data_IF_768448420853
#
_entry.id   IF_768448420853
#
_cell.length_a   1.000
_cell.length_b   1.000
_cell.length_c   1.000
_cell.angle_alpha   90.00
_cell.angle_beta   90.00
_cell.angle_gamma   90.00
#
_symmetry.space_group_name_H-M   'P 1'
#
loop_
_entity.id
_entity.type
_entity.pdbx_description
1 polymer ?
#
# COMPACT_ATOMS: atom_id res chain seq x y z
N UNK A 1 -12.46 -21.69 18.38
CA UNK A 1 -11.64 -20.90 17.82
C UNK A 1 -12.82 -20.06 16.41
N UNK A 2 -12.77 -19.24 16.30
CA UNK A 2 -13.71 -18.68 15.60
C UNK A 2 -12.91 -18.16 14.09
N UNK A 3 -14.26 -18.57 13.00
CA UNK A 3 -13.62 -18.93 11.59
C UNK A 3 -12.64 -17.60 10.80
N UNK A 4 -12.70 -16.52 11.60
CA UNK A 4 -12.15 -15.25 11.35
C UNK A 4 -10.19 -15.57 11.90
N UNK A 5 -10.06 -16.35 12.96
CA UNK A 5 -9.22 -16.81 13.37
C UNK A 5 -8.59 -17.47 12.60
N UNK A 6 -9.09 -18.68 11.90
CA UNK A 6 -8.84 -19.98 11.50
C UNK A 6 -8.16 -19.48 9.84
N UNK A 7 -9.00 -18.88 9.21
CA UNK A 7 -8.68 -18.27 8.12
C UNK A 7 -7.56 -17.29 8.34
N UNK A 8 -7.36 -16.19 9.51
CA UNK A 8 -6.21 -15.67 9.62
C UNK A 8 -4.79 -16.46 9.71
N UNK A 9 -4.82 -17.44 10.27
CA UNK A 9 -3.79 -18.58 10.58
C UNK A 9 -3.16 -19.27 9.21
N UNK A 10 -4.06 -19.48 8.25
CA UNK A 10 -3.27 -19.74 7.01
C UNK A 10 -2.50 -18.74 6.45
N UNK A 11 -2.52 -17.69 7.01
CA UNK A 11 -0.89 -17.04 6.52
C UNK A 11 -0.27 -16.18 7.75
N UNK A 12 -0.17 -17.03 8.69
CA UNK A 12 0.27 -16.67 9.80
C UNK A 12 1.70 -17.17 9.63
N UNK A 13 2.23 -15.96 10.34
CA UNK A 13 4.19 -15.98 9.59
C UNK A 13 4.55 -14.62 10.62
N UNK A 14 5.53 -14.61 11.52
CA UNK A 14 6.79 -13.40 11.79
C UNK A 14 7.53 -13.02 10.17
N UNK A 15 7.19 -12.28 10.15
CA UNK A 15 7.90 -11.68 8.52
C UNK A 15 9.40 -11.33 9.23
N UNK A 16 10.10 -11.44 8.65
CA UNK A 16 11.64 -10.52 8.88
C UNK A 16 12.17 -9.70 7.50
N UNK A 17 13.29 -9.21 8.22
CA UNK A 17 14.14 -8.27 6.63
C UNK A 17 14.08 -8.98 4.91
N UNK A 18 14.18 -10.44 5.18
CA UNK A 18 14.53 -11.63 3.76
C UNK A 18 12.97 -11.16 3.15
N UNK A 19 11.70 -11.35 3.59
CA UNK A 19 10.50 -10.98 3.14
C UNK A 19 10.07 -9.51 2.39
N UNK A 20 11.15 -8.70 2.45
CA UNK A 20 10.55 -7.07 1.54
C UNK A 20 10.56 -7.15 0.41
N UNK A 21 10.95 -8.46 -0.44
CA UNK A 21 11.23 -8.32 -1.94
C UNK A 21 10.05 -8.60 -2.39
N UNK A 22 9.29 -10.00 -1.53
CA UNK A 22 7.96 -10.74 -1.79
C UNK A 22 6.65 -9.57 -1.71
N UNK A 23 6.95 -8.34 -0.66
CA UNK A 23 6.17 -7.52 -0.57
C UNK A 23 5.66 -6.77 -1.70
N UNK A 24 7.33 -5.95 -2.00
CA UNK A 24 7.43 -4.85 -3.29
C UNK A 24 7.09 -5.89 -4.31
N UNK A 25 7.30 -7.21 -4.58
CA UNK A 25 6.64 -7.69 -6.26
C UNK A 25 5.10 -7.91 -5.96
N UNK A 26 4.35 -8.00 -5.42
CA UNK A 26 3.19 -8.06 -4.79
C UNK A 26 2.76 -6.53 -5.07
N UNK A 27 3.26 -5.58 -4.75
CA UNK A 27 2.63 -3.80 -4.65
C UNK A 27 3.04 -3.60 -6.17
N UNK A 28 3.92 -4.26 -6.61
CA UNK A 28 4.21 -3.32 -8.35
C UNK A 28 3.18 -4.43 -9.06
N UNK A 29 3.16 -5.80 -8.76
CA UNK A 29 1.99 -6.14 -9.30
C UNK A 29 0.24 -5.56 -9.19
N UNK A 30 0.20 -4.60 -8.19
CA UNK A 30 -1.18 -3.88 -7.97
C UNK A 30 -1.24 -2.89 -8.41
N UNK A 31 0.16 -2.10 -8.30
CA UNK A 31 0.64 -0.64 -8.99
C UNK A 31 0.02 -1.07 -10.50
N UNK A 32 0.85 -1.63 -11.59
CA UNK A 32 0.84 -2.43 -12.41
C UNK A 32 -0.59 -2.49 -13.47
N UNK A 33 -1.33 -3.55 -12.72
CA UNK A 33 -2.77 -3.40 -12.82
C UNK A 33 -3.44 -2.18 -12.57
N UNK A 34 -3.38 -1.42 -11.49
CA UNK A 34 -4.27 -0.45 -11.57
C UNK A 34 -3.49 0.37 -12.60
N UNK A 35 -3.03 0.51 -12.97
CA UNK A 35 -2.52 1.84 -13.98
C UNK A 35 -2.89 0.82 -15.51
N UNK A 36 -3.19 -0.01 -15.67
CA UNK A 36 -3.37 -0.52 -17.19
C UNK A 36 -4.94 -1.81 -17.03
N UNK A 37 -5.52 -1.12 -16.43
CA UNK A 37 -6.78 -1.75 -16.03
C UNK A 37 -7.86 -0.57 -16.55
N UNK A 38 -8.71 -1.42 -17.77
CA UNK A 38 -9.62 -0.64 -19.14
C UNK A 38 -10.98 -1.06 -18.56
N UNK A 39 -11.97 -0.49 -19.11
CA UNK A 39 -13.49 -0.93 -19.11
C UNK A 39 -13.28 -2.01 -19.62
N UNK A 40 -12.89 -2.53 -20.74
CA UNK A 40 -13.28 -3.78 -21.62
C UNK A 40 -13.06 -4.82 -20.74
N UNK A 41 -12.03 -4.64 -19.63
CA UNK A 41 -11.71 -5.58 -18.59
C UNK A 41 -12.79 -6.07 -17.46
N UNK A 42 -13.89 -5.30 -17.20
CA UNK A 42 -14.52 -5.27 -16.10
C UNK A 42 -15.93 -6.16 -16.95
N UNK A 43 -16.27 -7.35 -16.25
CA UNK A 43 -17.09 -8.33 -16.49
C UNK A 43 -18.60 -7.77 -15.87
N UNK A 44 -18.80 -6.46 -15.88
CA UNK A 44 -20.09 -5.44 -15.66
C UNK A 44 -20.96 -5.15 -16.28
N UNK A 45 -22.67 -4.90 -17.13
CA UNK A 45 -23.12 -4.29 -18.02
C UNK A 45 -22.97 -2.82 -17.76
N UNK A 46 -23.24 -2.15 -18.44
CA UNK A 46 -23.39 -0.94 -18.98
C UNK A 46 -24.46 -0.60 -18.06
N UNK A 47 -24.74 0.46 -17.39
CA UNK A 47 -23.87 1.74 -17.84
C UNK A 47 -22.80 1.87 -16.19
N UNK A 48 -22.51 0.62 -15.58
CA UNK A 48 -21.62 0.65 -14.14
C UNK A 48 -20.06 0.31 -15.02
N UNK A 49 -19.77 -0.12 -16.13
CA UNK A 49 -18.51 -0.65 -15.99
C UNK A 49 -17.25 0.51 -15.67
N UNK A 50 -17.64 1.81 -16.25
CA UNK A 50 -16.61 3.24 -15.69
C UNK A 50 -16.47 2.83 -13.92
N UNK A 51 -17.75 2.88 -13.53
CA UNK A 51 -17.47 3.00 -12.16
C UNK A 51 -16.86 1.78 -11.51
N UNK A 52 -17.35 0.41 -11.74
CA UNK A 52 -16.37 -0.72 -10.99
C UNK A 52 -14.98 -0.70 -11.73
N UNK A 53 -14.25 -0.51 -12.83
CA UNK A 53 -12.91 0.00 -13.13
C UNK A 53 -12.65 0.87 -12.33
N UNK A 54 -13.02 2.47 -11.66
CA UNK A 54 -12.47 2.90 -11.22
C UNK A 54 -12.19 2.55 -9.54
N UNK A 55 -13.58 1.72 -8.97
CA UNK A 55 -13.22 0.78 -7.67
C UNK A 55 -12.42 0.59 -7.32
N UNK A 56 -11.79 -0.78 -8.66
CA UNK A 56 -10.97 -1.95 -8.89
C UNK A 56 -10.02 -1.02 -9.24
N UNK A 57 -9.32 -0.23 -9.86
CA UNK A 57 -8.05 0.39 -9.92
C UNK A 57 -8.01 1.31 -8.36
N UNK A 58 -8.72 2.17 -7.82
CA UNK A 58 -8.34 2.89 -6.31
C UNK A 58 -8.30 1.76 -5.42
N UNK A 59 -8.50 0.70 -5.54
CA UNK A 59 -8.75 -0.61 -4.34
C UNK A 59 -7.17 -1.08 -4.76
N UNK A 60 -6.80 -1.52 -5.71
CA UNK A 60 -5.59 -1.92 -6.17
C UNK A 60 -4.16 -1.09 -5.60
N UNK A 61 -4.87 0.63 -5.76
CA UNK A 61 -3.57 1.58 -5.90
C UNK A 61 -3.33 0.97 -4.00
N UNK A 62 -4.49 1.09 -3.22
CA UNK A 62 -4.86 1.01 -1.55
C UNK A 62 -3.80 -0.27 -1.31
N UNK A 63 -3.99 -0.78 -1.78
CA UNK A 63 -3.48 -2.22 -1.72
C UNK A 63 -1.83 -2.68 -2.18
N UNK A 64 -1.53 -1.71 -3.11
CA UNK A 64 -0.14 -1.88 -3.47
C UNK A 64 0.50 -1.00 -2.67
N UNK A 65 -0.12 0.35 -2.27
CA UNK A 65 0.23 1.09 -1.55
C UNK A 65 0.74 0.35 -0.06
N UNK A 66 0.22 -0.10 0.48
CA UNK A 66 0.05 -0.93 1.67
C UNK A 66 1.52 -1.93 2.01
N UNK A 67 1.43 -3.38 0.98
CA UNK A 67 2.27 -3.65 0.37
C UNK A 67 3.65 -3.02 0.17
N UNK A 68 4.15 -2.02 -0.42
CA UNK A 68 4.81 -0.93 -0.77
C UNK A 68 5.58 -0.96 0.52
N UNK A 69 4.57 -0.50 1.38
CA UNK A 69 5.31 0.14 2.94
C UNK A 69 5.47 -0.64 3.66
N UNK A 70 5.05 -2.03 3.94
CA UNK A 70 5.16 -3.18 4.51
C UNK A 70 6.93 -3.50 3.96
N UNK A 71 6.62 -3.87 2.66
CA UNK A 71 8.20 -4.24 2.00
C UNK A 71 9.11 -3.06 2.22
N UNK A 72 9.00 -1.53 2.44
CA UNK A 72 10.01 -0.29 2.55
C UNK A 72 10.27 -0.91 4.73
N UNK A 73 9.36 -0.72 5.40
CA UNK A 73 9.64 -1.19 6.41
C UNK A 73 10.94 -2.52 6.67
N UNK A 74 10.32 -3.84 6.57
CA UNK A 74 11.26 -4.72 6.31
C UNK A 74 12.63 -4.75 5.99
N UNK A 75 12.66 -3.94 4.87
CA UNK A 75 13.72 -3.34 4.27
C UNK A 75 15.03 -2.68 5.04
N UNK A 76 14.31 -1.81 6.16
CA UNK A 76 14.88 -1.26 6.92
C UNK A 76 15.41 -1.55 8.47
N UNK A 77 15.17 -3.33 8.00
CA UNK A 77 15.21 -3.83 9.55
C UNK A 77 13.91 -3.42 10.53
N UNK A 78 12.74 -3.12 10.18
CA UNK A 78 11.36 -3.12 10.72
C UNK A 78 10.70 -3.74 11.04
N UNK A 79 10.17 -4.41 12.42
CA UNK A 79 9.06 -5.58 12.18
C UNK A 79 7.86 -4.92 11.83
N UNK A 80 6.97 -5.55 10.80
CA UNK A 80 5.91 -5.47 10.56
C UNK A 80 4.57 -5.60 11.10
N UNK A 81 4.82 -7.09 11.80
CA UNK A 81 3.82 -7.97 12.79
C UNK A 81 3.60 -6.64 13.96
N UNK A 82 2.69 -7.46 14.67
CA UNK A 82 2.21 -6.15 15.63
C UNK A 82 2.88 -7.06 17.23
N UNK A 83 2.96 -5.99 17.95
CA UNK A 83 3.67 -6.92 19.17
C UNK A 83 2.03 -7.30 20.18
N UNK A 84 2.14 -8.43 20.56
CA UNK A 84 1.00 -8.69 21.73
C UNK A 84 0.16 -7.76 22.51
N UNK A 85 -1.08 -7.48 22.66
CA UNK A 85 -1.68 -6.29 23.94
C UNK A 85 -0.75 -6.18 24.81
N UNK A 86 -0.38 -5.23 25.52
CA UNK A 86 0.31 -5.39 26.88
C UNK A 86 1.90 -6.01 26.94
N UNK A 87 2.59 -5.62 26.06
CA UNK A 87 3.83 -6.52 25.78
C UNK A 87 4.67 -4.68 25.12
N UNK A 88 5.94 -5.19 25.48
CA UNK A 88 6.91 -3.89 25.12
C UNK A 88 7.60 -4.50 23.79
N UNK A 89 8.24 -3.82 22.73
CA UNK A 89 7.69 -2.11 22.72
C UNK A 89 5.98 -1.98 22.45
N UNK A 90 6.09 -0.96 22.02
CA UNK A 90 4.36 0.05 21.93
C UNK A 90 3.81 -1.05 20.70
N UNK A 91 2.93 -1.61 20.93
CA UNK A 91 1.97 -2.62 20.37
C UNK A 91 1.42 -1.96 18.94
N UNK A 92 1.41 -0.71 19.13
CA UNK A 92 0.76 0.46 17.80
C UNK A 92 1.71 0.99 16.99
N UNK A 93 2.96 1.12 17.27
CA UNK A 93 4.20 1.36 16.63
C UNK A 93 5.09 0.62 16.33
N UNK A 94 5.42 0.26 14.71
CA UNK A 94 6.66 -0.41 13.90
C UNK A 94 7.77 -0.22 15.04
N UNK A 95 8.60 -1.37 15.40
CA UNK A 95 9.45 -1.35 15.80
C UNK A 95 10.87 -1.89 15.16
N UNK A 96 12.06 -1.58 15.22
CA UNK A 96 13.18 -2.33 14.62
C UNK A 96 13.87 -3.76 15.40
N UNK A 97 13.75 -4.81 14.39
CA UNK A 97 13.86 -6.08 15.14
C UNK A 97 15.12 -6.24 15.94
N UNK A 98 16.18 -5.51 15.92
CA UNK A 98 17.01 -5.25 17.15
C UNK A 98 16.51 -4.69 18.47
N UNK A 99 15.53 -3.92 18.72
CA UNK A 99 14.71 -3.42 19.83
C UNK A 99 13.45 -4.46 20.34
N UNK A 100 13.35 -5.59 19.76
CA UNK A 100 12.39 -6.07 20.19
C UNK A 100 12.78 -7.44 20.96
N UNK A 101 13.14 -7.88 22.66
CA UNK A 101 14.06 -8.43 23.22
C UNK A 101 13.34 -10.09 23.02
N UNK A 102 12.39 -10.42 22.66
CA UNK A 102 12.12 -11.73 21.99
C UNK A 102 10.87 -11.83 20.89
N UNK A 103 11.12 -12.38 20.18
CA UNK A 103 10.29 -12.47 19.05
C UNK A 103 8.88 -13.51 19.54
N UNK A 104 9.02 -13.85 20.60
CA UNK A 104 7.67 -14.98 20.72
C UNK A 104 6.55 -14.08 21.04
N UNK A 105 6.61 -12.93 21.48
CA UNK A 105 5.78 -11.70 21.81
C UNK A 105 5.19 -10.82 20.34
N UNK A 106 5.59 -11.17 19.59
CA UNK A 106 5.27 -10.87 18.19
C UNK A 106 3.78 -11.67 17.71
N UNK A 107 2.92 -10.98 16.96
CA UNK A 107 1.56 -11.87 16.89
C UNK A 107 2.08 -12.42 15.02
N UNK A 108 1.89 -13.59 14.83
CA UNK A 108 2.14 -13.83 13.36
C UNK A 108 0.90 -13.59 12.40
N UNK A 109 -0.22 -13.37 12.90
CA UNK A 109 -1.65 -13.41 12.53
C UNK A 109 -1.71 -11.68 12.26
N UNK A 110 -1.03 -10.72 12.48
CA UNK A 110 -1.47 -9.78 12.42
C UNK A 110 -0.10 -8.80 12.62
N UNK A 111 -0.64 -7.75 11.21
CA UNK A 111 0.27 -7.01 10.93
C UNK A 111 0.03 -5.74 11.07
N UNK A 112 0.74 -4.48 11.20
CA UNK A 112 0.47 -3.00 11.05
C UNK A 112 -0.36 -2.92 9.98
N UNK A 113 -1.38 -1.84 9.92
CA UNK A 113 -2.22 -1.35 8.77
C UNK A 113 -1.48 -0.32 8.12
N UNK A 114 -2.25 -0.23 6.94
CA UNK A 114 -1.66 1.07 6.11
C UNK A 114 -1.59 2.44 6.82
N UNK A 115 -2.39 2.88 7.75
CA UNK A 115 -2.93 3.70 8.86
C UNK A 115 -1.53 4.11 9.59
N UNK A 116 -1.20 2.66 10.08
CA UNK A 116 -0.49 2.61 11.23
C UNK A 116 1.11 3.07 10.20
N UNK A 117 1.31 2.31 9.48
CA UNK A 117 2.60 2.52 8.69
C UNK A 117 2.73 4.20 8.19
N UNK A 118 2.03 4.93 7.19
CA UNK A 118 1.85 6.17 7.01
C UNK A 118 2.45 7.02 8.26
N UNK A 119 1.70 6.75 9.88
CA UNK A 119 2.10 7.30 10.84
C UNK A 119 3.79 7.24 11.14
N UNK A 120 3.99 6.06 10.82
CA UNK A 120 5.09 5.81 11.29
C UNK A 120 6.64 6.12 10.09
N UNK A 121 6.28 6.71 8.82
CA UNK A 121 6.48 6.51 7.24
C UNK A 121 8.39 7.25 7.99
N UNK A 122 8.29 8.30 8.64
CA UNK A 122 9.32 9.46 8.88
C UNK A 122 10.53 8.40 9.53
N UNK A 123 10.45 7.65 10.10
CA UNK A 123 11.57 6.73 10.85
C UNK A 123 12.49 5.71 9.91
N UNK A 124 11.52 5.41 8.45
CA UNK A 124 12.26 4.74 7.76
C UNK A 124 12.51 5.42 6.20
N UNK A 125 12.40 6.53 5.79
CA UNK A 125 12.26 7.12 5.43
C UNK A 125 12.56 8.48 4.87
N UNK A 126 12.90 10.01 4.92
CA UNK A 126 13.08 11.35 4.68
C UNK A 126 12.42 11.99 3.37
N UNK A 127 11.32 12.69 3.35
CA UNK A 127 10.42 12.97 2.32
C UNK A 127 11.61 14.58 1.77
N UNK A 128 11.44 15.17 0.68
CA UNK A 128 11.33 15.84 -0.26
C UNK A 128 10.70 17.17 0.36
N UNK A 129 9.34 17.01 0.16
CA UNK A 129 8.51 18.15 0.98
C UNK A 129 7.67 16.82 1.54
N UNK A 130 7.11 16.77 2.94
CA UNK A 130 6.66 15.78 3.53
C UNK A 130 5.38 16.52 3.38
N UNK A 131 4.91 17.59 2.93
CA UNK A 131 3.19 17.82 3.27
C UNK A 131 2.71 17.10 2.10
N UNK A 132 3.50 17.17 0.69
CA UNK A 132 2.60 16.46 -0.37
C UNK A 132 2.96 14.84 -0.40
N UNK A 133 4.41 14.43 0.24
CA UNK A 133 4.46 13.08 0.53
C UNK A 133 3.19 12.54 1.53
N UNK A 134 2.75 12.89 2.42
CA UNK A 134 2.00 12.79 3.25
C UNK A 134 0.48 12.57 2.53
N UNK A 135 0.54 13.68 1.84
CA UNK A 135 -0.99 13.98 1.53
C UNK A 135 -1.03 12.53 0.28
N UNK A 136 0.02 12.56 -0.53
CA UNK A 136 -0.30 11.11 -1.82
C UNK A 136 -0.56 9.47 -0.96
N UNK A 137 -0.09 9.78 0.49
CA UNK A 137 0.10 8.47 1.35
C UNK A 137 -1.53 8.47 2.19
N UNK A 138 -2.16 9.44 2.43
CA UNK A 138 -3.22 9.73 3.25
C UNK A 138 -4.51 9.54 1.80
N UNK A 139 -4.29 9.98 0.50
CA UNK A 139 -5.44 9.75 -0.68
C UNK A 139 -5.29 7.92 -0.97
N UNK A 140 -3.84 7.18 -0.81
CA UNK A 140 -4.29 5.37 -0.99
C UNK A 140 -4.64 5.56 0.10
N UNK A 141 -4.90 5.50 1.48
CA UNK A 141 -5.42 5.27 2.40
C UNK A 141 -7.19 5.36 2.32
N UNK A 142 -7.33 6.54 1.81
CA UNK A 142 -8.71 6.84 1.37
C UNK A 142 -9.61 5.55 0.23
N UNK A 143 -8.28 5.52 -0.60
CA UNK A 143 -8.87 4.70 -1.97
C UNK A 143 -9.18 3.24 -1.43
N UNK A 144 -7.88 2.59 -0.42
CA UNK A 144 -7.76 1.45 0.00
C UNK A 144 -9.49 1.48 0.82
N UNK A 145 -9.92 2.34 1.88
CA UNK A 145 -10.83 2.18 3.00
C UNK A 145 -12.15 2.80 2.71
N UNK A 146 -12.74 3.52 1.66
CA UNK A 146 -14.05 3.88 1.53
C UNK A 146 -14.09 3.39 -0.07
N UNK A 147 -13.67 3.00 -1.19
CA UNK A 147 -14.01 2.97 -2.17
C UNK A 147 -14.45 1.32 -2.30
N UNK A 148 -14.38 0.63 -1.78
CA UNK A 148 -15.09 -0.75 -1.46
C UNK A 148 -16.26 -0.70 -0.56
N UNK A 149 -16.50 0.76 -0.50
CA UNK A 149 -17.74 0.38 0.14
C UNK A 149 -18.91 1.30 -0.05
N UNK A 150 -18.54 1.89 -0.71
CA UNK A 150 -19.70 2.92 -1.80
C UNK A 150 -19.73 3.24 -3.04
N UNK A 151 -21.05 2.54 -3.56
CA UNK A 151 -21.25 2.88 -5.03
C UNK A 151 -21.98 3.62 -5.40
N UNK A 152 -21.61 4.49 -6.34
CA UNK A 152 -22.31 5.88 -6.51
C UNK A 152 -21.94 5.90 -7.97
N UNK A 153 -22.93 6.39 -8.71
CA UNK A 153 -22.22 6.67 -10.21
C UNK A 153 -22.15 8.06 -10.16
N UNK A 154 -22.37 9.17 -9.69
CA UNK A 154 -21.63 10.05 -9.54
C UNK A 154 -20.19 10.35 -8.81
N UNK A 155 -19.23 10.68 -9.33
CA UNK A 155 -18.03 11.27 -8.38
C UNK A 155 -17.53 12.44 -9.40
N UNK A 156 -16.81 13.43 -8.64
CA UNK A 156 -15.91 14.30 -9.48
C UNK A 156 -14.67 13.76 -9.50
N UNK A 157 -14.24 13.31 -10.59
CA UNK A 157 -12.65 12.88 -10.47
C UNK A 157 -11.93 13.89 -10.14
N UNK A 158 -11.13 13.72 -9.06
CA UNK A 158 -9.71 14.67 -9.36
C UNK A 158 -8.30 14.11 -9.78
N UNK A 159 -8.18 14.60 -10.77
CA UNK A 159 -7.03 14.03 -11.14
C UNK A 159 -5.77 14.10 -10.31
N UNK A 160 -5.34 15.20 -9.33
CA UNK A 160 -4.55 15.38 -8.27
C UNK A 160 -4.72 14.67 -7.50
N UNK A 161 -5.81 14.17 -6.98
CA UNK A 161 -5.38 13.05 -6.00
C UNK A 161 -4.66 11.67 -6.36
N UNK A 162 -5.03 11.39 -8.01
CA UNK A 162 -3.83 10.62 -8.28
C UNK A 162 -2.64 11.14 -9.02
N UNK A 163 -2.09 12.29 -9.04
CA UNK A 163 -1.06 13.04 -9.09
C UNK A 163 -0.07 13.12 -7.98
N UNK A 164 -0.48 12.98 -6.64
CA UNK A 164 -0.15 13.15 -5.38
C UNK A 164 0.33 11.50 -4.95
N UNK A 165 -0.88 10.37 -5.38
CA UNK A 165 0.07 9.71 -5.31
C UNK A 165 1.34 8.59 -5.99
N UNK A 166 0.79 8.90 -7.09
CA UNK A 166 2.68 9.27 -8.38
C UNK A 166 3.22 9.72 -7.64
N UNK A 167 3.77 10.85 -7.60
CA UNK A 167 4.72 11.50 -6.45
C UNK A 167 5.09 10.78 -5.70
N UNK A 168 4.69 10.56 -4.35
CA UNK A 168 4.71 10.13 -3.33
C UNK A 168 5.51 8.69 -3.42
N UNK A 169 4.57 7.55 -4.53
CA UNK A 169 4.94 6.30 -4.93
C UNK A 169 6.61 5.91 -5.56
N UNK A 170 6.87 7.41 -6.27
CA UNK A 170 8.01 7.69 -7.22
C UNK A 170 8.93 7.88 -6.01
N UNK A 171 8.75 8.64 -5.12
CA UNK A 171 9.27 9.29 -4.42
C UNK A 171 10.20 8.02 -3.29
N UNK A 172 9.23 7.06 -2.87
CA UNK A 172 9.40 5.72 -2.16
C UNK A 172 10.35 4.85 -2.95
N UNK A 173 10.14 4.90 -4.29
CA UNK A 173 11.13 3.92 -5.66
C UNK A 173 12.61 4.41 -5.09
N UNK A 174 12.70 6.19 -5.45
CA UNK A 174 14.02 6.31 -5.48
C UNK A 174 14.68 6.35 -3.87
N UNK A 175 13.65 6.55 -3.04
CA UNK A 175 14.36 6.85 -1.69
C UNK A 175 14.90 5.71 -0.78
N UNK A 176 13.58 4.80 -1.06
CA UNK A 176 13.32 3.60 -0.33
C UNK A 176 14.11 2.88 -0.91
N UNK A 177 14.13 2.13 -2.02
CA UNK A 177 14.47 1.18 -3.36
C UNK A 177 15.59 1.38 -4.05
N UNK A 178 15.92 3.04 -4.19
CA UNK A 178 17.11 3.29 -5.04
C UNK A 178 16.76 2.69 -6.30
N UNK A 179 15.66 2.90 -6.85
CA UNK A 179 15.14 2.53 -7.78
C UNK A 179 14.11 3.57 -8.69
N UNK A 180 14.33 4.22 -9.98
CA UNK A 180 13.96 4.96 -10.85
C UNK A 180 12.54 4.49 -11.23
N UNK A 181 11.35 4.90 -10.70
CA UNK A 181 10.03 4.24 -11.20
C UNK A 181 9.72 5.85 -11.94
N UNK A 182 9.06 4.99 -13.09
CA UNK A 182 8.28 6.13 -14.12
C UNK A 182 6.86 5.45 -13.85
N UNK A 183 5.86 6.21 -12.89
CA UNK A 183 4.69 5.71 -12.30
C UNK A 183 3.32 6.80 -12.93
N UNK A 184 2.35 6.17 -13.96
CA UNK A 184 1.10 7.41 -14.02
C UNK A 184 0.20 6.61 -14.69
N UNK A 185 -0.73 7.12 -13.49
CA UNK A 185 -2.26 6.51 -13.65
C UNK A 185 -2.87 7.53 -13.56
N UNK A 186 -2.79 8.89 -13.77
CA UNK A 186 -3.47 9.89 -13.95
C UNK A 186 -3.44 10.55 -15.24
N UNK A 187 -3.90 9.73 -16.24
CA UNK A 187 -4.22 9.40 -17.60
C UNK A 187 -5.57 10.20 -18.14
N UNK A 188 -5.83 11.38 -19.07
CA UNK A 188 -6.96 11.22 -19.60
C UNK A 188 -7.02 10.73 -20.83
N UNK A 189 -7.78 10.68 -21.95
CA UNK A 189 -8.57 10.34 -23.04
C UNK A 189 -7.31 10.47 -24.40
N UNK A 190 -6.45 9.29 -24.67
CA UNK A 190 -5.38 10.15 -25.54
C UNK A 190 -3.84 9.69 -24.67
N UNK A 191 -4.06 9.75 -23.69
CA UNK A 191 -2.66 9.69 -22.72
C UNK A 191 -2.68 8.17 -22.46
N UNK A 192 -1.31 7.76 -22.00
CA UNK A 192 -1.41 5.95 -21.85
C UNK A 192 -0.51 6.19 -20.39
N UNK A 193 -1.73 4.68 -19.64
CA UNK A 193 -0.56 4.75 -18.61
C UNK A 193 1.12 4.27 -18.73
N UNK A 194 1.15 4.17 -17.69
CA UNK A 194 2.63 3.98 -17.40
C UNK A 194 2.98 3.51 -15.93
N UNK A 195 3.69 2.02 -15.90
CA UNK A 195 4.32 1.63 -14.40
C UNK A 195 5.41 0.62 -15.17
N UNK A 196 6.63 1.24 -14.66
CA UNK A 196 7.90 1.23 -15.95
C UNK A 196 9.41 1.59 -14.40
N UNK A 197 10.45 0.21 -14.41
CA UNK A 197 11.32 1.03 -13.74
C UNK A 197 12.67 0.57 -14.53
N UNK A 198 13.13 1.91 -14.64
CA UNK A 198 14.61 2.15 -15.03
C UNK A 198 15.43 1.71 -13.62
N UNK A 199 16.61 0.92 -14.22
CA UNK A 199 17.68 0.86 -13.54
C UNK A 199 18.71 2.06 -13.87
#
# INVERSE_FOLDING_TARGET
MSIESDIKNQYSKVFDSSDWMTFKLMADFYFENSAKILKKDISIKEPFKLMARNIQKRLFIGIGTELLLKSLFLKNDYCINKVKKKKIPNPNKPTKFNKIPNLNILNPADTYTLNSLIENISEVITSSNNSDFEKGLKTAKVFRNKEGHVAVLWHKADRQNYTDIENCITEIYDKGFDEKLNFKISFLDGESAIFSKNK
#
